data_IF_571410435556
#
_entry.id   IF_571410435556
#
_cell.length_a   1.000
_cell.length_b   1.000
_cell.length_c   1.000
_cell.angle_alpha   90.00
_cell.angle_beta   90.00
_cell.angle_gamma   90.00
#
_symmetry.space_group_name_H-M   'P 1'
#
loop_
_entity.id
_entity.type
_entity.pdbx_description
1 polymer ?
#
# COMPACT_ATOMS: atom_id res chain seq x y z
N UNK A 1 4.65 2.99 19.95
CA UNK A 1 3.70 2.97 21.08
C UNK A 1 3.35 0.96 21.44
N UNK A 2 3.38 0.86 20.33
CA UNK A 2 2.79 -0.88 20.67
C UNK A 2 3.63 -1.59 20.97
N UNK A 3 5.16 -0.90 20.84
CA UNK A 3 6.38 -1.66 21.24
C UNK A 3 6.73 -1.44 22.38
N UNK A 4 6.48 -0.32 22.75
CA UNK A 4 6.30 0.31 24.74
C UNK A 4 5.31 0.02 25.18
N UNK A 5 4.36 -1.00 24.99
CA UNK A 5 3.04 -1.92 25.23
C UNK A 5 3.28 -2.62 27.19
N UNK A 6 4.50 -2.99 27.22
CA UNK A 6 5.24 -3.42 28.17
C UNK A 6 5.50 -2.44 29.56
N UNK A 7 6.00 -1.32 29.04
CA UNK A 7 6.59 0.24 30.01
C UNK A 7 5.30 0.69 30.27
N UNK A 8 4.31 0.83 29.52
CA UNK A 8 3.35 1.15 29.96
C UNK A 8 2.07 0.46 31.04
N UNK A 9 2.31 -1.19 30.82
CA UNK A 9 1.49 -2.06 31.31
C UNK A 9 2.13 -1.92 32.98
N UNK A 10 3.90 -1.50 33.29
CA UNK A 10 4.46 -1.59 34.32
C UNK A 10 3.84 -0.70 35.19
N UNK A 11 3.28 0.82 34.27
CA UNK A 11 3.24 1.85 35.38
C UNK A 11 1.44 2.00 35.28
N UNK A 12 0.67 0.54 34.98
CA UNK A 12 -0.66 0.72 35.22
C UNK A 12 -1.33 0.87 33.89
N UNK A 13 -0.98 1.77 32.83
CA UNK A 13 -1.59 1.98 31.91
C UNK A 13 -1.38 1.01 30.70
N UNK A 14 -2.80 0.81 30.35
CA UNK A 14 -3.22 -0.14 29.25
C UNK A 14 -2.99 0.49 27.57
N UNK A 15 -1.95 0.26 27.18
CA UNK A 15 -2.42 0.41 25.61
C UNK A 15 -3.21 -0.82 24.73
N UNK A 16 -3.93 0.26 23.77
CA UNK A 16 -4.99 -0.21 22.84
C UNK A 16 -4.02 -0.03 21.79
N UNK A 17 -4.12 -1.41 20.88
CA UNK A 17 -3.21 -1.07 19.84
C UNK A 17 -4.21 -2.60 19.02
N UNK A 18 -4.02 -2.27 17.66
CA UNK A 18 -4.67 -2.90 16.76
C UNK A 18 -4.31 -4.14 16.85
N UNK A 19 -3.06 -4.15 16.66
CA UNK A 19 -2.87 -5.70 17.00
C UNK A 19 -1.50 -5.73 17.80
N UNK A 20 -0.59 -6.81 17.77
CA UNK A 20 0.71 -7.07 18.55
C UNK A 20 1.63 -6.84 17.98
N UNK A 21 2.78 -5.60 18.44
CA UNK A 21 3.48 -5.21 17.35
C UNK A 21 4.37 -5.93 16.62
N UNK A 22 4.69 -7.25 16.34
CA UNK A 22 4.84 -7.95 15.31
C UNK A 22 4.18 -7.83 13.70
N UNK A 23 2.95 -8.18 14.39
CA UNK A 23 1.88 -7.89 13.13
C UNK A 23 1.83 -6.66 12.66
N UNK A 24 1.45 -5.33 13.59
CA UNK A 24 1.81 -4.47 13.08
C UNK A 24 3.41 -3.43 12.29
N UNK A 25 4.51 -4.14 12.78
CA UNK A 25 5.45 -3.93 12.12
C UNK A 25 5.20 -5.07 10.45
N UNK A 26 4.68 -6.13 10.45
CA UNK A 26 4.32 -6.65 9.29
C UNK A 26 3.56 -6.19 8.45
N UNK A 27 2.24 -5.89 8.63
CA UNK A 27 1.54 -4.86 8.39
C UNK A 27 2.07 -3.19 7.33
N UNK A 28 2.92 -2.83 8.45
CA UNK A 28 3.52 -1.39 7.86
C UNK A 28 4.56 -1.65 6.93
N UNK A 29 5.14 -3.05 6.50
CA UNK A 29 6.16 -3.06 5.81
C UNK A 29 5.60 -3.87 4.58
N UNK A 30 5.04 -2.95 3.86
CA UNK A 30 4.61 -3.19 2.15
C UNK A 30 5.50 -3.95 1.25
N UNK A 31 6.62 -4.43 1.11
CA UNK A 31 6.98 -5.88 0.95
C UNK A 31 6.90 -6.78 1.36
N UNK A 32 6.83 -6.95 2.63
CA UNK A 32 6.58 -8.28 3.60
C UNK A 32 4.86 -8.48 3.68
N UNK A 33 4.27 -7.76 3.61
CA UNK A 33 3.04 -7.61 3.44
C UNK A 33 2.71 -8.18 1.90
N UNK A 34 3.00 -7.82 1.18
CA UNK A 34 3.12 -8.26 -0.27
C UNK A 34 3.09 -9.72 -0.72
N UNK A 35 4.62 -10.11 -0.06
CA UNK A 35 4.72 -11.55 0.53
C UNK A 35 3.85 -12.76 0.34
N UNK A 36 2.81 -12.06 1.16
CA UNK A 36 2.00 -12.88 2.01
C UNK A 36 0.80 -13.39 0.65
N UNK A 37 1.20 -12.71 -0.16
CA UNK A 37 0.16 -12.75 -1.97
C UNK A 37 -1.08 -13.60 -1.85
N UNK A 38 -0.90 -14.45 -2.72
CA UNK A 38 -2.21 -15.52 -2.81
C UNK A 38 -2.54 -16.35 -1.68
N UNK A 39 -1.93 -15.88 -0.17
CA UNK A 39 -2.48 -16.44 1.04
C UNK A 39 -3.38 -15.48 1.40
N UNK A 40 -3.66 -14.48 0.91
CA UNK A 40 -4.67 -13.08 1.34
C UNK A 40 -6.10 -13.79 0.31
N UNK A 41 -7.18 -13.23 1.40
CA UNK A 41 -8.47 -13.22 0.83
C UNK A 41 -8.33 -12.22 -0.55
N UNK A 42 -7.64 -11.26 -0.87
CA UNK A 42 -7.65 -10.54 -1.96
C UNK A 42 -6.38 -10.50 -2.47
N UNK A 43 -7.10 -10.62 -3.92
CA UNK A 43 -5.61 -10.40 -4.92
C UNK A 43 -4.80 -8.92 -4.24
N UNK A 44 -3.22 -9.32 -3.82
CA UNK A 44 -2.96 -8.18 -3.81
C UNK A 44 -1.97 -7.80 -5.48
N UNK A 45 -1.46 -6.57 -5.80
CA UNK A 45 -0.97 -6.33 -7.11
C UNK A 45 0.33 -7.35 -7.05
N UNK A 46 1.01 -7.39 -8.58
CA UNK A 46 1.61 -8.07 -8.44
C UNK A 46 2.91 -7.15 -7.84
N UNK A 47 3.57 -7.49 -7.21
CA UNK A 47 5.05 -6.97 -6.64
C UNK A 47 6.43 -7.14 -6.82
N UNK A 48 7.88 -6.32 -6.94
CA UNK A 48 8.95 -6.86 -6.89
C UNK A 48 9.25 -5.33 -6.13
N UNK A 49 9.92 -5.68 -4.84
CA UNK A 49 11.30 -5.18 -4.27
C UNK A 49 12.25 -4.53 -5.13
N UNK A 50 12.45 -3.47 -5.25
CA UNK A 50 14.32 -2.86 -5.29
C UNK A 50 15.03 -1.82 -4.72
N UNK A 51 16.58 -2.12 -4.79
CA UNK A 51 16.95 -1.38 -4.07
C UNK A 51 18.01 -0.56 -4.93
N UNK A 52 18.03 -1.22 -5.91
CA UNK A 52 19.17 -0.25 -6.87
C UNK A 52 18.52 -0.39 -8.67
N UNK A 53 19.49 0.54 -9.38
CA UNK A 53 18.99 0.74 -11.10
C UNK A 53 18.47 -0.64 -11.47
N UNK A 54 20.04 -1.45 -12.06
CA UNK A 54 20.02 -3.02 -11.64
C UNK A 54 19.08 -3.68 -11.77
N UNK A 55 18.35 -3.71 -9.81
CA UNK A 55 17.42 -4.60 -9.65
C UNK A 55 16.15 -3.81 -10.09
N UNK A 56 15.91 -2.23 -10.04
CA UNK A 56 15.03 -1.87 -10.90
C UNK A 56 15.07 -2.39 -12.10
N UNK A 57 16.09 -2.19 -13.16
CA UNK A 57 15.41 -2.41 -14.77
C UNK A 57 15.21 -3.59 -14.93
N UNK A 58 15.62 -4.89 -13.83
CA UNK A 58 15.06 -6.01 -14.05
C UNK A 58 13.76 -6.84 -13.61
N UNK A 59 13.50 -5.76 -12.77
CA UNK A 59 12.07 -5.84 -12.60
C UNK A 59 10.79 -5.27 -13.47
N UNK A 60 11.41 -4.03 -14.21
CA UNK A 60 10.72 -3.44 -15.05
C UNK A 60 10.66 -4.04 -16.48
N UNK A 61 11.63 -5.16 -16.98
CA UNK A 61 11.54 -5.90 -17.82
C UNK A 61 10.39 -7.17 -17.56
N UNK A 62 10.58 -7.92 -16.77
CA UNK A 62 9.21 -8.58 -16.28
C UNK A 62 7.87 -7.99 -16.21
N UNK A 63 7.45 -6.62 -15.44
CA UNK A 63 6.46 -6.42 -14.99
C UNK A 63 5.93 -6.15 -16.39
N UNK A 64 6.47 -5.37 -16.95
CA UNK A 64 6.27 -4.46 -18.85
C UNK A 64 5.49 -5.25 -19.41
N UNK A 65 6.34 -6.89 -19.41
CA UNK A 65 5.37 -7.35 -20.33
C UNK A 65 4.52 -8.08 -19.94
N UNK A 66 3.63 -8.48 -18.98
CA UNK A 66 2.97 -8.46 -18.38
C UNK A 66 1.69 -7.70 -18.19
N UNK A 67 2.02 -6.14 -17.78
CA UNK A 67 1.17 -5.34 -17.83
C UNK A 67 0.95 -3.97 -18.10
N UNK A 68 0.25 -3.50 -18.68
CA UNK A 68 0.33 -1.84 -19.53
C UNK A 68 0.99 -0.60 -18.74
N UNK A 69 0.58 -1.07 -17.49
CA UNK A 69 0.57 0.25 -16.53
C UNK A 69 0.77 -0.35 -15.52
N UNK A 70 3.08 0.70 -15.24
CA UNK A 70 2.90 0.10 -13.60
C UNK A 70 3.62 1.54 -12.62
N UNK A 71 3.54 1.65 -11.22
CA UNK A 71 3.85 2.32 -10.63
C UNK A 71 4.86 1.49 -9.79
N UNK A 72 5.62 2.79 -8.83
CA UNK A 72 6.51 2.99 -7.91
C UNK A 72 5.95 3.32 -6.47
N UNK A 73 6.41 2.66 -5.42
CA UNK A 73 6.33 3.01 -4.19
C UNK A 73 7.19 2.65 -3.40
N UNK A 74 7.50 3.27 -1.94
CA UNK A 74 8.78 3.38 -0.95
C UNK A 74 7.30 1.63 -0.07
N UNK A 75 8.28 0.89 0.10
CA UNK A 75 7.98 -0.16 0.78
C UNK A 75 7.55 0.53 2.38
N UNK A 76 8.35 1.32 2.94
CA UNK A 76 7.56 1.93 4.29
C UNK A 76 7.09 3.66 4.22
N UNK A 77 6.03 3.51 4.47
CA UNK A 77 5.65 4.78 4.40
C UNK A 77 3.70 4.90 4.81
N UNK A 78 3.05 5.97 4.40
CA UNK A 78 1.79 6.13 4.47
C UNK A 78 0.99 7.52 3.78
N UNK A 79 -0.10 7.81 3.71
CA UNK A 79 -0.46 8.36 2.93
C UNK A 79 -0.27 8.32 1.58
N UNK A 80 0.15 7.07 0.79
CA UNK A 80 1.02 7.65 -0.41
C UNK A 80 1.93 8.23 -1.28
N UNK A 81 2.74 8.61 0.34
CA UNK A 81 3.42 9.62 0.11
C UNK A 81 4.85 8.80 -0.62
N UNK A 82 5.37 9.16 -2.17
CA UNK A 82 6.04 8.50 -2.80
C UNK A 82 5.61 7.54 -3.88
N UNK A 83 4.46 7.64 -3.79
CA UNK A 83 3.53 6.76 -4.94
C UNK A 83 4.09 7.58 -6.42
N UNK A 84 4.08 6.48 -7.41
CA UNK A 84 4.52 7.61 -8.87
C UNK A 84 4.13 6.65 -9.90
N UNK A 85 3.15 7.18 -10.44
CA UNK A 85 2.78 5.88 -11.99
C UNK A 85 4.01 5.84 -12.49
N UNK A 86 4.57 5.00 -13.38
CA UNK A 86 5.60 5.53 -14.39
C UNK A 86 4.87 5.77 -15.82
N UNK A 87 5.58 6.44 -16.39
CA UNK A 87 5.28 6.68 -17.80
C UNK A 87 6.24 6.29 -19.05
N UNK A 88 6.11 5.87 -19.53
CA UNK A 88 7.16 6.07 -21.03
C UNK A 88 6.57 7.02 -22.24
N UNK A 89 7.76 7.69 -22.51
CA UNK A 89 7.56 8.71 -23.79
C UNK A 89 8.57 9.55 -23.33
N UNK A 90 9.22 10.84 -24.38
CA UNK A 90 9.74 11.96 -24.50
C UNK A 90 9.52 12.88 -23.16
N UNK A 91 10.89 13.08 -22.69
CA UNK A 91 10.90 14.44 -21.77
C UNK A 91 10.28 15.53 -22.91
N UNK A 92 9.33 16.03 -23.37
CA UNK A 92 8.50 17.09 -23.72
C UNK A 92 7.35 17.30 -23.59
N UNK A 93 6.88 18.56 -24.37
CA UNK A 93 5.77 19.49 -23.55
C UNK A 93 4.46 18.58 -23.40
N UNK A 94 4.10 17.51 -23.95
CA UNK A 94 3.04 16.74 -23.40
C UNK A 94 3.55 15.63 -22.05
N UNK A 95 5.04 15.17 -22.28
CA UNK A 95 4.80 14.62 -20.51
C UNK A 95 5.03 15.82 -19.29
N UNK A 96 5.15 16.96 -19.97
CA UNK A 96 5.05 18.44 -18.43
C UNK A 96 3.52 18.26 -18.27
N UNK A 97 2.60 18.44 -19.95
CA UNK A 97 1.22 18.81 -20.02
C UNK A 97 0.27 17.46 -19.22
N UNK A 98 0.83 16.18 -19.43
CA UNK A 98 0.17 15.57 -18.92
C UNK A 98 0.67 14.59 -17.70
N UNK A 99 1.68 15.22 -16.93
CA UNK A 99 1.90 15.11 -16.06
C UNK A 99 1.01 15.24 -14.63
N UNK A 100 0.79 14.30 -14.15
CA UNK A 100 -0.33 14.57 -13.35
C UNK A 100 0.83 14.65 -11.70
N UNK A 101 0.49 15.30 -10.87
CA UNK A 101 1.34 15.35 -9.61
C UNK A 101 1.67 13.75 -8.92
N UNK A 102 1.03 12.92 -9.62
CA UNK A 102 1.50 11.61 -8.97
C UNK A 102 2.22 10.29 -10.02
N UNK A 103 2.97 10.88 -11.12
CA UNK A 103 2.91 10.40 -11.93
C UNK A 103 5.13 10.67 -12.17
N UNK A 104 5.56 9.86 -13.02
CA UNK A 104 7.14 9.95 -13.04
C UNK A 104 7.68 9.74 -14.64
N UNK A 105 8.40 10.10 -15.50
CA UNK A 105 8.45 9.36 -16.61
C UNK A 105 9.84 8.36 -16.19
N UNK A 106 9.93 7.54 -16.96
CA UNK A 106 10.60 6.15 -16.78
C UNK A 106 12.24 6.42 -16.63
N UNK A 107 12.67 7.26 -17.57
CA UNK A 107 14.06 7.75 -17.76
C UNK A 107 14.95 8.71 -16.78
N UNK A 108 13.57 9.70 -16.03
CA UNK A 108 14.12 10.10 -14.95
C UNK A 108 14.51 9.50 -14.18
N UNK A 109 12.83 8.78 -13.76
CA UNK A 109 13.38 7.90 -12.71
C UNK A 109 14.58 6.95 -12.80
N UNK A 110 15.22 6.43 -14.36
CA UNK A 110 16.38 5.86 -14.03
C UNK A 110 17.31 6.26 -13.71
N UNK A 111 17.88 8.00 -14.10
CA UNK A 111 18.48 8.53 -13.73
C UNK A 111 18.66 8.99 -12.39
N UNK A 112 17.08 9.04 -11.58
CA UNK A 112 17.44 9.23 -10.58
C UNK A 112 17.55 8.18 -9.55
N UNK A 113 17.59 7.12 -9.82
CA UNK A 113 18.02 5.53 -9.26
C UNK A 113 19.55 5.73 -9.76
N UNK A 114 19.91 5.88 -10.60
CA UNK A 114 21.61 6.54 -11.14
C UNK A 114 22.72 7.32 -10.06
N UNK A 115 21.64 8.45 -9.84
CA UNK A 115 22.34 9.45 -9.15
C UNK A 115 22.00 9.28 -7.69
N UNK A 116 21.96 7.86 -7.18
CA UNK A 116 21.86 7.72 -5.67
C UNK A 116 19.96 7.76 -4.78
N UNK A 117 19.17 6.87 -5.00
CA UNK A 117 18.02 7.29 -4.12
C UNK A 117 18.16 6.88 -2.53
N UNK A 118 17.56 7.46 -1.88
CA UNK A 118 17.33 7.38 -0.30
C UNK A 118 17.51 5.64 -0.13
N UNK A 119 18.23 5.15 0.91
CA UNK A 119 18.82 3.49 1.41
C UNK A 119 17.44 3.08 1.90
N UNK A 120 16.39 3.31 1.29
CA UNK A 120 15.05 2.09 1.73
C UNK A 120 14.81 1.32 0.61
N UNK A 121 13.98 0.59 0.74
CA UNK A 121 13.41 -0.50 -0.24
C UNK A 121 12.12 0.26 -0.62
N UNK A 122 12.10 0.09 -2.30
CA UNK A 122 10.69 0.68 -3.06
C UNK A 122 10.40 -0.47 -4.00
N UNK A 123 9.36 -0.84 -4.17
CA UNK A 123 8.61 -1.19 -4.85
C UNK A 123 8.23 -1.61 -6.29
N UNK A 124 8.17 -1.80 -6.90
CA UNK A 124 7.45 -2.01 -8.81
C UNK A 124 6.10 -2.37 -8.29
N UNK A 125 5.38 -1.86 -8.92
CA UNK A 125 3.82 -2.89 -8.90
C UNK A 125 3.06 -2.82 -10.32
N UNK A 126 2.48 -4.04 -10.46
CA UNK A 126 1.24 -3.00 -11.25
C UNK A 126 0.09 -2.25 -11.06
N UNK A 127 0.02 -1.23 -11.68
CA UNK A 127 -1.15 -0.08 -11.76
C UNK A 127 -2.67 -0.37 -11.86
N UNK A 128 -3.17 -0.49 -10.85
CA UNK A 128 -4.83 -0.92 -11.09
C UNK A 128 -5.52 0.32 -11.26
N UNK A 129 -5.73 1.14 -12.47
CA UNK A 129 -6.65 2.07 -12.74
C UNK A 129 -8.65 1.73 -12.25
N UNK A 130 -8.25 0.91 -11.06
CA UNK A 130 -10.29 0.52 -10.84
C UNK A 130 -10.29 1.47 -9.52
N UNK A 131 -11.56 1.49 -9.22
CA UNK A 131 -12.02 2.27 -8.25
C UNK A 131 -11.29 2.14 -6.62
N UNK A 132 -10.65 3.18 -6.23
CA UNK A 132 -10.41 2.76 -4.71
C UNK A 132 -10.91 2.64 -3.43
N UNK A 133 -10.80 1.61 -2.75
CA UNK A 133 -11.90 1.62 -1.79
C UNK A 133 -11.04 1.73 -0.54
N UNK A 134 -11.88 2.92 0.76
CA UNK A 134 -11.15 2.69 2.25
C UNK A 134 -12.19 1.99 3.03
N UNK A 135 -12.08 1.65 4.25
CA UNK A 135 -12.65 0.81 5.24
C UNK A 135 -12.52 0.93 6.40
N UNK A 136 -13.25 1.55 7.04
CA UNK A 136 -12.51 1.75 8.22
C UNK A 136 -13.86 0.66 9.61
N UNK A 137 -12.91 -0.08 10.34
CA UNK A 137 -13.46 -1.27 10.81
C UNK A 137 -13.49 -1.05 12.28
N UNK A 138 -14.02 -1.90 12.99
CA UNK A 138 -13.87 -2.16 14.82
C UNK A 138 -14.01 -3.97 14.65
N UNK A 139 -13.20 -3.97 15.28
CA UNK A 139 -12.85 -5.76 15.60
C UNK A 139 -12.87 -5.82 17.14
N UNK A 140 -12.79 -7.14 17.33
CA UNK A 140 -12.08 -7.82 18.37
C UNK A 140 -11.49 -8.81 19.08
N UNK A 141 -9.95 -8.68 17.57
CA UNK A 141 -8.95 -9.88 18.18
C UNK A 141 -9.77 -10.57 16.97
N UNK A 142 -10.98 -11.43 16.82
CA UNK A 142 -11.00 -12.64 16.11
C UNK A 142 -12.46 -12.23 15.10
N UNK A 143 -13.32 -11.53 14.99
CA UNK A 143 -14.70 -11.14 14.10
C UNK A 143 -14.47 -9.86 14.20
N UNK A 144 -14.77 -9.26 13.21
CA UNK A 144 -15.29 -7.96 12.38
C UNK A 144 -16.56 -7.48 13.41
N UNK A 145 -16.49 -6.56 13.86
CA UNK A 145 -17.91 -5.89 14.62
C UNK A 145 -18.42 -4.86 13.80
N UNK A 146 -18.13 -4.11 13.27
CA UNK A 146 -18.56 -2.74 12.23
C UNK A 146 -17.89 -2.51 11.16
N UNK A 147 -18.23 -2.24 10.09
CA UNK A 147 -17.81 -1.78 9.10
C UNK A 147 -18.39 -1.02 8.23
N UNK A 148 -17.63 0.20 7.93
CA UNK A 148 -17.78 1.20 6.72
C UNK A 148 -16.94 1.26 5.47
N UNK A 149 -17.66 0.86 4.35
CA UNK A 149 -16.75 1.03 3.04
C UNK A 149 -16.98 2.33 2.26
N UNK A 150 -15.84 3.27 1.81
CA UNK A 150 -15.76 4.13 1.20
C UNK A 150 -15.52 4.49 -0.06
N UNK A 151 -15.91 4.36 -1.10
CA UNK A 151 -15.45 4.08 -2.55
C UNK A 151 -14.93 5.94 -2.53
N UNK A 152 -13.43 5.77 -2.83
CA UNK A 152 -13.29 7.15 -3.34
C UNK A 152 -13.51 7.84 -4.80
N UNK A 153 -13.88 9.19 -4.92
CA UNK A 153 -13.83 9.91 -5.94
C UNK A 153 -13.44 10.57 -6.52
N UNK A 154 -12.67 11.44 -7.32
CA UNK A 154 -12.07 12.19 -8.31
C UNK A 154 -12.58 13.23 -8.11
N UNK A 155 -13.84 12.92 -9.20
CA UNK A 155 -14.92 13.85 -9.64
C UNK A 155 -15.35 14.60 -8.17
N UNK A 156 -16.05 14.27 -7.18
CA UNK A 156 -16.60 15.13 -5.32
C UNK A 156 -15.14 15.25 -4.73
N UNK A 157 -16.04 16.57 -4.26
CA UNK A 157 -15.55 16.43 -2.82
C UNK A 157 -16.13 15.64 -1.57
N UNK A 158 -15.71 14.24 -1.44
CA UNK A 158 -15.81 13.71 -0.48
C UNK A 158 -15.78 12.34 -0.66
N UNK A 159 -16.65 11.16 -0.21
CA UNK A 159 -16.22 10.13 -0.18
C UNK A 159 -17.96 9.52 -0.37
N UNK A 160 -18.00 8.41 -1.59
CA UNK A 160 -19.32 7.53 -1.17
C UNK A 160 -19.32 6.37 -0.45
N UNK A 161 -20.38 6.09 0.41
CA UNK A 161 -20.52 5.07 0.60
C UNK A 161 -21.44 4.02 -0.06
N UNK A 162 -20.47 3.15 0.56
CA UNK A 162 -21.01 1.61 -0.60
C UNK A 162 -21.17 0.45 0.41
N UNK A 163 -21.74 -0.70 0.07
CA UNK A 163 -21.89 -1.72 0.41
C UNK A 163 -21.41 -2.84 -0.79
N UNK A 164 -20.33 -3.08 -0.44
CA UNK A 164 -19.68 -4.46 -1.12
C UNK A 164 -19.35 -5.91 -0.29
N UNK A 165 -20.52 -6.96 -0.50
CA UNK A 165 -20.25 -8.10 -0.12
C UNK A 165 -18.41 -8.98 0.34
N UNK A 166 -18.12 -8.75 -1.23
CA UNK A 166 -16.66 -9.03 -0.64
C UNK A 166 -15.62 -8.48 -0.01
N UNK A 167 -15.63 -6.99 0.07
CA UNK A 167 -14.71 -6.73 0.49
C UNK A 167 -15.33 -6.54 2.25
N UNK A 168 -16.50 -7.09 2.89
CA UNK A 168 -16.69 -7.35 4.13
C UNK A 168 -16.31 -8.62 4.57
N UNK A 169 -16.33 -9.90 3.43
CA UNK A 169 -15.48 -11.07 3.22
C UNK A 169 -14.19 -11.47 3.78
N UNK A 170 -13.47 -10.20 2.85
CA UNK A 170 -12.05 -9.67 2.97
C UNK A 170 -11.79 -9.05 4.07
N UNK A 171 -12.24 -7.67 4.57
CA UNK A 171 -12.15 -7.54 5.90
C UNK A 171 -11.66 -8.39 6.95
N UNK A 172 -13.72 -9.32 7.38
CA UNK A 172 -13.01 -10.25 8.56
C UNK A 172 -12.22 -11.47 8.58
N UNK A 173 -11.58 -11.61 7.17
CA UNK A 173 -10.75 -12.75 7.32
C UNK A 173 -9.23 -11.93 7.70
N UNK A 174 -9.20 -10.95 7.09
CA UNK A 174 -7.89 -10.08 7.49
C UNK A 174 -7.95 -10.25 9.13
N UNK A 175 -9.27 -9.56 9.94
CA UNK A 175 -9.15 -9.26 11.49
C UNK A 175 -9.23 -10.69 11.48
N UNK A 176 -9.31 -12.11 11.36
CA UNK A 176 -9.09 -13.16 11.65
C UNK A 176 -7.86 -13.66 12.02
N UNK A 177 -7.30 -13.40 11.12
CA UNK A 177 -5.89 -13.95 10.85
C UNK A 177 -4.82 -13.23 11.22
N UNK A 178 -4.84 -11.75 11.30
CA UNK A 178 -3.89 -10.84 11.66
C UNK A 178 -4.21 -10.42 12.98
N UNK A 179 -5.40 -11.15 13.94
CA UNK A 179 -6.09 -10.75 15.48
C UNK A 179 -6.22 -9.02 15.51
N UNK A 180 -6.34 -8.59 14.31
CA UNK A 180 -6.95 -6.74 14.23
C UNK A 180 -8.66 -6.90 15.39
N UNK A 181 -8.02 -6.16 16.44
CA UNK A 181 -8.90 -5.49 17.32
C UNK A 181 -8.90 -3.52 17.75
N UNK A 182 -10.21 -3.41 17.97
CA UNK A 182 -10.20 -1.99 17.99
C UNK A 182 -10.51 -1.38 16.75
N UNK A 183 -10.14 -0.33 16.26
CA UNK A 183 -10.50 0.64 15.19
C UNK A 183 -9.37 0.89 14.68
N UNK A 184 -9.75 0.60 13.11
CA UNK A 184 -8.34 0.82 12.44
C UNK A 184 -9.05 0.97 10.89
N UNK A 185 -8.24 1.66 9.71
CA UNK A 185 -8.59 2.33 8.88
C UNK A 185 -7.81 1.96 7.88
N UNK A 186 -8.31 1.22 6.30
CA UNK A 186 -7.37 1.07 5.20
C UNK A 186 -7.60 2.06 4.08
#
# INVERSE_FOLDING_TARGET
MAEYAMQFTEIGIRVLSVAAPQILALLQDKARFAELGSRLPVPTPETIPFRTLAEFDAAYERLRFVYDALCIKPAQGVYGAGFRLVREGEDGLDGLLQGGSHSIQLDCLRRLLAQGMPAQTWLLMEYLPGPEYSLDAVADGNRLVALIQREKREDLYGQRLVARPELTDAAAELVARFGLMGLFID
#
